data_IF_397922062616
#
_entry.id   IF_397922062616
#
_cell.length_a   1.000
_cell.length_b   1.000
_cell.length_c   1.000
_cell.angle_alpha   90.00
_cell.angle_beta   90.00
_cell.angle_gamma   90.00
#
_symmetry.space_group_name_H-M   'P 1'
#
loop_
_entity.id
_entity.type
_entity.pdbx_description
1 polymer ?
#
# COMPACT_ATOMS: atom_id res chain seq x y z
N UNK A 1 -5.05 13.29 -15.31
CA UNK A 1 -5.53 12.22 -14.15
C UNK A 1 -5.98 12.73 -12.65
N UNK A 2 -7.28 12.41 -12.13
CA UNK A 2 -7.39 12.86 -11.01
C UNK A 2 -6.31 12.80 -9.12
N UNK A 3 -6.23 11.56 -9.83
CA UNK A 3 -5.35 10.71 -8.47
C UNK A 3 -4.17 11.42 -8.75
N UNK A 4 -3.39 11.51 -9.21
CA UNK A 4 -2.40 11.76 -10.16
C UNK A 4 -1.88 13.39 -9.00
N UNK A 5 -2.76 14.25 -9.82
CA UNK A 5 -3.02 15.77 -9.71
C UNK A 5 -3.42 15.62 -8.02
N UNK A 6 -4.36 14.59 -7.36
CA UNK A 6 -4.54 15.04 -6.01
C UNK A 6 -3.06 14.86 -5.11
N UNK A 7 -2.66 13.55 -5.28
CA UNK A 7 -1.39 13.19 -4.25
C UNK A 7 -0.66 13.80 -4.81
N UNK A 8 0.01 15.03 -5.70
CA UNK A 8 1.11 15.89 -6.16
C UNK A 8 0.48 17.32 -5.43
N UNK A 9 -0.56 17.42 -4.98
CA UNK A 9 -0.85 18.93 -4.19
C UNK A 9 -1.43 18.16 -2.62
N UNK A 10 -1.42 17.35 -2.09
CA UNK A 10 -1.34 16.78 -0.87
C UNK A 10 0.11 16.73 0.03
N UNK A 11 -0.36 17.08 0.88
CA UNK A 11 0.63 17.12 2.34
C UNK A 11 1.17 16.03 2.64
N UNK A 12 0.11 14.68 2.58
CA UNK A 12 -0.19 13.62 3.04
C UNK A 12 0.64 12.23 1.99
N UNK A 13 1.06 12.93 1.09
CA UNK A 13 1.65 12.25 -0.63
C UNK A 13 2.56 11.47 0.07
N UNK A 14 3.89 11.55 0.75
CA UNK A 14 4.57 10.80 1.31
C UNK A 14 3.97 9.25 2.19
N UNK A 15 3.64 9.76 3.28
CA UNK A 15 2.75 8.61 4.54
C UNK A 15 1.63 7.91 2.76
N UNK A 16 1.04 8.26 2.48
CA UNK A 16 -0.03 7.48 1.33
C UNK A 16 0.76 7.10 0.38
N UNK A 17 1.54 7.46 -0.23
CA UNK A 17 2.83 6.04 -1.15
C UNK A 17 3.00 5.77 -0.49
N UNK A 18 3.52 5.20 0.55
CA UNK A 18 4.43 4.13 1.76
C UNK A 18 3.02 3.20 1.67
N UNK A 19 1.58 3.63 1.69
CA UNK A 19 0.67 2.88 2.78
C UNK A 19 0.25 2.28 1.39
N UNK A 20 0.01 2.80 -0.06
CA UNK A 20 -0.62 2.68 -1.45
C UNK A 20 0.55 1.28 -1.76
N UNK A 21 1.87 1.46 -1.05
CA UNK A 21 2.84 0.61 -1.68
C UNK A 21 2.38 -1.19 -1.10
N UNK A 22 2.28 -0.52 0.16
CA UNK A 22 1.44 -2.25 0.90
C UNK A 22 -0.28 -2.59 0.47
N UNK A 23 -0.50 -1.64 -0.05
CA UNK A 23 -1.90 -2.41 -0.71
C UNK A 23 -1.95 -2.75 -2.08
N UNK A 24 -1.07 -2.08 -2.82
CA UNK A 24 -0.62 -2.84 -4.02
C UNK A 24 0.27 -4.29 -4.30
N UNK A 25 0.73 -4.00 -3.04
CA UNK A 25 1.66 -5.90 -3.05
C UNK A 25 0.73 -6.78 -2.64
N UNK A 26 -0.24 -5.99 -1.45
CA UNK A 26 -1.40 -7.07 -1.28
C UNK A 26 -2.15 -7.42 -2.17
N UNK A 27 -2.68 -6.86 -3.54
CA UNK A 27 -2.58 -6.84 -4.61
C UNK A 27 -2.97 -7.99 -5.36
N UNK A 28 -1.20 -7.94 -5.30
CA UNK A 28 -0.27 -8.67 -6.44
C UNK A 28 -0.23 -9.83 -6.18
N UNK A 29 -0.01 -10.10 -5.07
CA UNK A 29 0.24 -11.56 -4.19
C UNK A 29 -1.38 -12.23 -4.51
N UNK A 30 -2.40 -11.36 -4.17
CA UNK A 30 -3.53 -12.01 -4.67
C UNK A 30 -4.03 -12.58 -6.00
N UNK A 31 -3.40 -11.41 -6.87
CA UNK A 31 -3.66 -11.81 -7.83
C UNK A 31 -2.85 -13.11 -8.87
N UNK A 32 -2.01 -13.80 -8.10
CA UNK A 32 -0.90 -14.86 -7.91
C UNK A 32 -1.88 -16.05 -7.36
N UNK A 33 -3.14 -15.40 -6.67
CA UNK A 33 -4.27 -16.63 -6.04
C UNK A 33 -3.72 -17.17 -4.63
N UNK A 34 -2.25 -16.25 -3.75
CA UNK A 34 -2.01 -15.95 -2.28
C UNK A 34 -3.39 -15.78 -1.49
N UNK A 35 -3.73 -16.45 -0.68
CA UNK A 35 -4.80 -16.28 0.43
C UNK A 35 -4.04 -15.64 1.11
N UNK A 36 -4.39 -14.19 0.96
CA UNK A 36 -3.58 -13.64 2.34
C UNK A 36 -4.70 -11.94 1.78
N UNK A 37 -4.83 -11.26 3.21
CA UNK A 37 -5.43 -10.10 3.61
C UNK A 37 -4.87 -9.21 3.44
N UNK A 38 -5.04 -7.45 2.93
CA UNK A 38 -3.69 -6.67 2.96
C UNK A 38 -3.64 -5.97 4.38
N UNK A 39 -4.38 -6.37 5.44
CA UNK A 39 -4.10 -6.27 6.42
C UNK A 39 -2.52 -6.92 7.19
N UNK A 40 -2.78 -8.12 6.45
CA UNK A 40 -1.67 -8.84 6.98
C UNK A 40 -0.14 -8.49 6.25
N UNK A 41 -0.24 -7.77 5.12
CA UNK A 41 1.20 -7.23 4.62
C UNK A 41 1.46 -5.89 5.15
N UNK A 42 0.46 -5.41 5.78
CA UNK A 42 0.65 -3.70 6.81
C UNK A 42 0.88 -3.82 7.79
N UNK A 43 0.53 -5.62 8.97
CA UNK A 43 1.44 -5.55 9.63
C UNK A 43 2.68 -6.73 9.87
N UNK A 44 3.10 -7.06 8.38
CA UNK A 44 4.60 -7.60 8.44
C UNK A 44 5.41 -6.20 7.84
N UNK A 45 4.76 -5.43 6.96
CA UNK A 45 5.42 -4.25 6.75
C UNK A 45 5.73 -2.98 7.82
N UNK A 46 4.69 -3.08 8.93
CA UNK A 46 5.18 -2.83 10.50
C UNK A 46 5.77 -3.35 10.74
N UNK A 47 6.28 -4.33 10.76
CA UNK A 47 7.56 -5.62 11.15
C UNK A 47 6.10 -6.29 12.90
N UNK A 48 4.64 -6.61 13.18
CA UNK A 48 4.53 -7.07 13.46
C UNK A 48 3.23 -7.58 13.01
N UNK A 49 2.62 -9.05 14.08
CA UNK A 49 2.09 -9.87 13.47
C UNK A 49 0.51 -9.92 14.41
N UNK A 50 -0.78 -9.55 13.65
CA UNK A 50 -1.77 -9.58 14.48
C UNK A 50 -1.84 -11.47 14.74
N UNK A 51 -2.68 -10.91 16.22
CA UNK A 51 -3.17 -12.74 16.54
C UNK A 51 -4.29 -13.19 15.70
N UNK A 52 -4.31 -14.71 15.70
CA UNK A 52 -5.07 -14.63 14.58
C UNK A 52 -5.18 -14.77 13.13
N UNK A 53 -3.97 -14.21 13.02
CA UNK A 53 -3.60 -14.02 11.07
C UNK A 53 -2.36 -14.67 10.58
N UNK A 54 -2.37 -15.39 9.83
CA UNK A 54 -1.55 -15.71 8.69
C UNK A 54 0.26 -15.41 9.65
N UNK A 55 1.35 -16.30 9.78
CA UNK A 55 2.57 -16.07 9.62
C UNK A 55 3.17 -15.80 8.54
N UNK A 56 3.88 -14.76 8.94
CA UNK A 56 4.96 -14.77 7.55
C UNK A 56 5.72 -15.87 7.29
N UNK A 57 5.71 -16.88 6.14
CA UNK A 57 6.26 -18.36 5.66
C UNK A 57 7.80 -17.58 5.79
N UNK A 58 8.15 -18.85 6.21
CA UNK A 58 9.65 -18.37 5.98
C UNK A 58 9.93 -19.56 5.03
N UNK A 59 9.43 -20.43 4.57
CA UNK A 59 9.68 -21.49 3.58
C UNK A 59 9.27 -20.65 2.05
N UNK A 60 8.01 -19.92 2.09
CA UNK A 60 8.32 -19.46 1.11
C UNK A 60 7.81 -17.48 0.88
N UNK A 61 8.75 -16.61 1.29
CA UNK A 61 8.78 -14.83 1.66
C UNK A 61 7.97 -14.66 0.57
N UNK A 62 6.64 -14.46 0.68
CA UNK A 62 6.12 -13.78 -0.11
C UNK A 62 6.04 -12.13 0.04
N UNK A 63 6.85 -11.70 0.77
CA UNK A 63 7.53 -10.55 0.54
C UNK A 63 9.02 -9.99 0.67
N UNK A 64 9.49 -11.14 -0.37
CA UNK A 64 10.97 -11.22 -0.99
C UNK A 64 10.95 -9.68 -1.75
N UNK A 65 10.63 -9.44 -2.47
CA UNK A 65 9.99 -8.56 -3.86
C UNK A 65 9.32 -7.34 -3.31
N UNK A 66 8.93 -6.90 -2.29
CA UNK A 66 8.96 -6.31 -1.41
C UNK A 66 9.50 -4.74 -1.47
N UNK A 67 10.93 -5.02 -1.13
CA UNK A 67 12.13 -3.77 -1.25
C UNK A 67 12.31 -3.12 -2.34
N UNK A 68 12.86 -4.45 -3.63
CA UNK A 68 12.97 -4.15 -5.04
C UNK A 68 12.02 -3.19 -5.52
N UNK A 69 10.77 -3.92 -5.29
CA UNK A 69 9.65 -2.93 -5.81
C UNK A 69 9.75 -1.54 -5.38
N UNK A 70 9.34 -1.20 -3.96
CA UNK A 70 9.51 0.12 -3.42
C UNK A 70 10.96 0.83 -3.74
N UNK A 71 11.98 -0.05 -3.83
CA UNK A 71 12.80 1.09 -3.91
C UNK A 71 12.95 1.62 -5.56
N UNK A 72 12.39 0.67 -6.36
CA UNK A 72 12.24 0.81 -8.21
C UNK A 72 10.67 2.25 -7.54
N UNK A 73 9.51 2.33 -6.87
CA UNK A 73 8.59 3.38 -7.02
C UNK A 73 9.29 4.59 -6.36
N UNK A 74 10.07 4.60 -5.92
CA UNK A 74 10.75 5.37 -5.01
C UNK A 74 11.96 6.57 -5.73
N UNK A 75 12.64 5.68 -6.63
CA UNK A 75 13.71 6.06 -7.48
C UNK A 75 13.33 7.06 -8.58
N UNK A 76 13.75 8.18 -8.31
CA UNK A 76 13.59 9.15 -9.27
C UNK A 76 13.92 9.02 -10.79
N UNK A 77 14.65 8.36 -11.25
CA UNK A 77 14.95 7.67 -12.38
C UNK A 77 14.27 6.60 -13.05
N UNK A 78 13.75 7.26 -13.83
CA UNK A 78 12.29 6.12 -14.97
C UNK A 78 12.89 5.37 -15.49
N UNK A 79 14.44 5.03 -15.64
CA UNK A 79 14.51 3.89 -16.59
C UNK A 79 15.61 2.74 -15.63
N UNK A 80 15.33 2.97 -14.08
CA UNK A 80 16.23 2.14 -13.27
C UNK A 80 15.75 0.80 -12.83
N UNK A 81 14.46 0.95 -12.98
CA UNK A 81 13.21 0.04 -12.78
C UNK A 81 13.48 -0.98 -13.83
N UNK A 82 13.90 -1.01 -15.47
CA UNK A 82 14.06 -1.47 -15.84
C UNK A 82 15.19 -2.90 -15.88
N UNK A 83 16.31 -2.57 -15.23
CA UNK A 83 17.33 -3.03 -14.91
C UNK A 83 17.04 -4.59 -14.06
N UNK A 84 15.94 -4.23 -13.50
CA UNK A 84 15.37 -5.19 -12.76
C UNK A 84 14.43 -5.98 -13.00
N UNK A 85 13.92 -5.79 -14.19
CA UNK A 85 12.28 -6.80 -14.54
C UNK A 85 13.14 -7.38 -15.96
N UNK A 86 13.00 -8.88 -16.07
CA UNK A 86 13.46 -9.91 -17.03
C UNK A 86 13.46 -8.82 -18.24
N UNK A 87 14.85 -9.18 -18.81
CA UNK A 87 14.90 -8.12 -20.25
C UNK A 87 14.29 -8.85 -21.65
N UNK A 88 13.38 -9.42 -21.22
CA UNK A 88 12.80 -10.26 -22.05
C UNK A 88 11.62 -9.78 -22.74
N UNK A 89 11.10 -8.30 -21.77
CA UNK A 89 10.27 -7.86 -22.20
C UNK A 89 10.28 -6.97 -23.63
N UNK A 90 10.98 -6.89 -24.97
CA UNK A 90 11.25 -6.50 -25.27
C UNK A 90 10.98 -5.13 -25.88
N UNK A 91 11.20 -4.74 -26.42
CA UNK A 91 11.17 -3.02 -26.77
C UNK A 91 9.52 -3.25 -26.97
N UNK A 92 8.80 -2.07 -26.53
CA UNK A 92 7.67 -1.67 -26.82
C UNK A 92 7.87 -1.72 -28.53
N UNK A 93 6.80 -2.81 -28.87
CA UNK A 93 6.67 -2.71 -30.66
C UNK A 93 5.70 -1.39 -30.94
N UNK A 94 6.53 -0.29 -31.11
CA UNK A 94 5.59 1.32 -31.16
C UNK A 94 4.52 1.05 -32.54
N UNK A 95 4.10 -0.29 -33.16
CA UNK A 95 3.54 -0.63 -33.93
C UNK A 95 2.03 -0.85 -33.87
N UNK A 96 1.38 -1.04 -32.37
CA UNK A 96 0.37 -1.02 -32.30
C UNK A 96 -0.95 -0.17 -32.06
N UNK A 97 -1.66 0.13 -33.28
CA UNK A 97 -2.70 1.01 -32.89
C UNK A 97 -3.34 1.26 -31.92
N UNK A 98 -3.64 0.21 -30.67
CA UNK A 98 -4.00 -0.18 -29.52
C UNK A 98 -3.97 1.36 -28.73
N UNK A 99 -5.18 1.88 -27.96
CA UNK A 99 -4.96 2.82 -26.69
C UNK A 99 -3.56 2.77 -25.65
N UNK A 100 -2.92 2.92 -25.17
CA UNK A 100 -1.91 3.52 -24.29
C UNK A 100 -2.31 2.45 -23.00
N UNK A 101 -3.31 2.85 -22.38
CA UNK A 101 -3.86 1.65 -21.28
C UNK A 101 -3.88 0.52 -21.60
N UNK A 102 -4.26 -0.04 -22.91
CA UNK A 102 -4.67 -1.78 -23.09
C UNK A 102 -3.24 -1.72 -23.37
N UNK A 103 -2.23 -1.35 -24.18
CA UNK A 103 -0.68 -1.32 -24.16
C UNK A 103 -0.15 -1.52 -22.72
N UNK A 104 -0.15 -0.90 -21.74
CA UNK A 104 0.20 -1.16 -20.59
C UNK A 104 -0.29 -1.96 -20.08
N UNK A 105 -1.37 -3.09 -19.71
CA UNK A 105 -1.65 -4.12 -19.82
C UNK A 105 -1.32 -5.23 -20.09
N UNK A 106 -1.00 -4.97 -22.17
CA UNK A 106 -0.55 -6.21 -22.60
C UNK A 106 0.80 -6.45 -22.27
N UNK A 107 1.63 -5.44 -21.65
CA UNK A 107 2.85 -5.66 -21.52
C UNK A 107 2.74 -6.70 -19.95
N UNK A 108 1.78 -5.65 -18.92
CA UNK A 108 1.78 -6.42 -17.74
C UNK A 108 1.53 -8.88 -18.09
N UNK A 109 0.27 -8.78 -19.05
CA UNK A 109 0.26 -9.88 -19.37
C UNK A 109 1.02 -10.79 -20.28
N UNK A 110 1.99 -10.03 -20.83
CA UNK A 110 2.88 -11.09 -21.50
C UNK A 110 4.00 -11.45 -20.30
N UNK A 111 4.46 -10.16 -19.53
CA UNK A 111 5.10 -10.47 -18.48
C UNK A 111 4.69 -11.65 -17.57
N UNK A 112 3.43 -11.71 -17.20
CA UNK A 112 2.41 -12.92 -16.40
C UNK A 112 2.38 -14.36 -17.23
N UNK A 113 2.48 -14.56 -18.27
CA UNK A 113 2.85 -15.58 -18.99
C UNK A 113 4.15 -16.58 -18.96
N UNK A 114 5.10 -15.76 -19.40
CA UNK A 114 6.44 -16.02 -18.79
C UNK A 114 6.88 -16.35 -17.57
N UNK A 115 7.04 -15.27 -16.63
CA UNK A 115 7.19 -15.55 -14.91
C UNK A 115 5.95 -15.34 -14.40
N UNK A 116 5.91 -16.97 -13.28
CA UNK A 116 5.23 -16.76 -11.96
C UNK A 116 5.18 -15.44 -10.86
N UNK A 117 4.24 -15.52 -9.99
CA UNK A 117 4.65 -14.77 -8.77
C UNK A 117 4.29 -13.36 -8.60
N UNK A 118 4.68 -12.39 -8.01
CA UNK A 118 3.48 -10.83 -8.06
C UNK A 118 4.35 -10.30 -9.39
N UNK A 119 5.81 -9.90 -9.62
CA UNK A 119 6.67 -8.89 -9.99
C UNK A 119 5.36 -8.87 -11.64
N UNK A 120 4.97 -9.35 -11.88
CA UNK A 120 4.18 -9.29 -13.37
C UNK A 120 3.37 -8.05 -13.41
N UNK A 121 2.78 -8.36 -11.96
CA UNK A 121 0.85 -7.33 -11.67
C UNK A 121 1.61 -5.77 -11.20
N UNK A 122 2.91 -5.99 -10.18
CA UNK A 122 3.42 -4.89 -9.72
C UNK A 122 4.13 -4.06 -11.03
N UNK A 123 4.14 -4.55 -11.95
CA UNK A 123 4.55 -3.77 -13.27
C UNK A 123 3.75 -2.64 -13.99
N UNK A 124 2.77 -2.85 -13.62
CA UNK A 124 1.44 -1.87 -14.15
C UNK A 124 1.44 -0.79 -13.67
N UNK A 125 1.82 -0.24 -12.98
CA UNK A 125 2.68 1.33 -12.17
C UNK A 125 2.80 2.03 -13.46
N UNK A 126 4.17 1.80 -13.38
CA UNK A 126 5.42 1.75 -14.19
C UNK A 126 4.95 1.92 -15.84
N UNK A 127 4.31 0.63 -16.18
CA UNK A 127 3.56 0.80 -17.77
C UNK A 127 2.37 2.33 -17.68
N UNK A 128 1.95 2.29 -16.94
CA UNK A 128 0.77 3.23 -17.10
C UNK A 128 1.53 4.55 -17.28
N UNK A 129 2.77 4.87 -15.78
CA UNK A 129 3.95 6.03 -16.25
C UNK A 129 4.64 6.07 -17.69
N UNK A 130 4.76 5.08 -18.06
CA UNK A 130 6.28 4.89 -19.61
C UNK A 130 5.00 5.11 -20.59
N UNK A 131 4.11 4.51 -20.58
CA UNK A 131 2.82 5.24 -21.89
C UNK A 131 1.86 6.50 -21.12
N UNK A 132 2.38 7.20 -20.02
CA UNK A 132 2.20 8.72 -20.75
C UNK A 132 0.35 8.51 -19.60
N UNK A 133 0.20 7.37 -19.01
CA UNK A 133 -1.22 8.03 -18.47
C UNK A 133 -0.81 8.23 -16.95
N UNK A 134 0.17 8.39 -16.09
CA UNK A 134 0.57 9.23 -14.70
C UNK A 134 1.29 9.53 -14.78
N UNK A 135 1.84 10.68 -14.15
CA UNK A 135 3.33 11.76 -14.10
C UNK A 135 4.19 10.41 -13.33
N UNK A 136 3.95 9.47 -12.17
CA UNK A 136 4.83 9.08 -11.40
C UNK A 136 4.38 7.38 -11.66
N UNK A 137 5.07 6.52 -11.38
CA UNK A 137 4.44 5.59 -10.70
C UNK A 137 3.14 5.69 -9.47
N UNK A 138 2.20 4.98 -9.56
CA UNK A 138 1.21 4.90 -8.76
C UNK A 138 1.15 3.36 -8.08
N UNK A 139 1.45 3.60 -6.70
CA UNK A 139 1.54 2.09 -6.29
C UNK A 139 0.04 1.41 -5.99
N UNK A 140 -0.87 1.91 -5.94
CA UNK A 140 -2.41 1.51 -6.03
C UNK A 140 -2.61 1.42 -7.14
N UNK A 141 -2.24 1.10 -8.06
CA UNK A 141 -2.80 0.90 -9.20
C UNK A 141 -2.14 -0.64 -10.14
N UNK A 142 -2.14 -1.04 -8.93
CA UNK A 142 -1.53 -2.52 -9.61
C UNK A 142 -3.07 -3.33 -9.91
N UNK A 143 -2.58 -4.29 -10.96
CA UNK A 143 -3.92 -4.39 -11.76
C UNK A 143 -3.76 -5.48 -12.65
N UNK A 144 -4.76 -6.10 -13.19
CA UNK A 144 -4.84 -7.25 -14.01
C UNK A 144 -6.01 -8.40 -13.30
N UNK A 145 -5.90 -9.49 -14.42
CA UNK A 145 -7.25 -10.43 -13.86
C UNK A 145 -6.13 -11.84 -14.15
N UNK A 146 -6.59 -12.62 -13.63
CA UNK A 146 -5.64 -14.02 -13.23
C UNK A 146 -6.11 -15.08 -14.84
N UNK A 147 -6.82 -14.39 -15.36
CA UNK A 147 -6.64 -14.95 -17.00
C UNK A 147 -5.99 -14.58 -17.63
N UNK A 148 -4.95 -13.63 -17.55
CA UNK A 148 -3.96 -12.57 -18.46
C UNK A 148 -2.82 -13.92 -18.41
N UNK A 149 -2.51 -14.56 -17.09
CA UNK A 149 -1.76 -15.31 -17.24
C UNK A 149 -2.10 -16.93 -17.40
N UNK A 150 -3.23 -17.57 -17.42
CA UNK A 150 -3.97 -18.29 -18.01
C UNK A 150 -4.61 -18.53 -19.64
N UNK A 151 -4.93 -17.51 -19.81
CA UNK A 151 -5.08 -17.51 -21.85
C UNK A 151 -4.27 -17.27 -22.76
N UNK A 152 -3.86 -17.56 -23.56
CA UNK A 152 -3.47 -16.84 -24.93
C UNK A 152 -4.09 -15.52 -25.38
N UNK A 153 -5.03 -15.47 -25.42
CA UNK A 153 -5.94 -14.46 -25.80
C UNK A 153 -7.09 -14.18 -24.56
N UNK A 154 -7.17 -13.13 -24.18
CA UNK A 154 -7.89 -12.30 -23.16
C UNK A 154 -9.47 -12.02 -24.13
N UNK A 155 -10.28 -12.22 -23.57
CA UNK A 155 -11.77 -12.38 -24.30
C UNK A 155 -12.09 -10.79 -23.53
N UNK A 156 -12.88 -9.96 -23.89
CA UNK A 156 -13.77 -9.05 -23.90
C UNK A 156 -14.04 -8.60 -22.18
N UNK A 157 -14.59 -9.91 -21.23
CA UNK A 157 -14.72 -9.75 -20.09
C UNK A 157 -13.53 -10.23 -19.29
N UNK A 158 -12.68 -10.82 -19.73
CA UNK A 158 -11.35 -10.61 -19.04
C UNK A 158 -10.37 -9.06 -19.05
N UNK A 159 -10.78 -8.32 -20.24
CA UNK A 159 -10.52 -6.86 -20.43
C UNK A 159 -11.24 -6.08 -19.74
N UNK A 160 -12.45 -6.25 -19.64
CA UNK A 160 -13.32 -5.35 -18.44
C UNK A 160 -13.57 -5.58 -17.37
N UNK A 161 -12.97 -6.85 -16.97
CA UNK A 161 -12.89 -6.86 -15.39
C UNK A 161 -11.66 -6.20 -14.68
N UNK A 162 -9.94 -6.43 -15.91
CA UNK A 162 -9.41 -5.80 -15.47
C UNK A 162 -9.41 -4.07 -15.47
N UNK A 163 -10.31 -3.42 -16.45
CA UNK A 163 -10.39 -2.53 -16.43
C UNK A 163 -11.27 -1.81 -14.82
N UNK A 164 -12.11 -2.66 -14.64
CA UNK A 164 -12.71 -2.48 -13.61
C UNK A 164 -12.19 -2.58 -12.11
N UNK A 165 -11.45 -3.33 -12.59
CA UNK A 165 -10.44 -3.12 -11.14
C UNK A 165 -9.35 -2.34 -11.09
N UNK A 166 -8.95 -1.56 -11.97
CA UNK A 166 -8.02 -0.37 -12.32
C UNK A 166 -9.00 0.59 -11.50
N UNK A 167 -9.77 1.00 -12.04
CA UNK A 167 -10.75 1.90 -12.07
C UNK A 167 -11.31 1.94 -10.18
N UNK A 168 -11.63 0.36 -9.73
CA UNK A 168 -11.28 0.57 -8.13
C UNK A 168 -10.46 0.76 -7.50
N UNK A 169 -9.28 0.21 -7.92
CA UNK A 169 -8.08 0.62 -6.93
C UNK A 169 -7.71 2.16 -7.25
N UNK A 170 -7.68 2.97 -8.50
CA UNK A 170 -7.85 4.40 -8.54
C UNK A 170 -8.92 5.16 -7.57
N UNK A 171 -9.98 4.49 -7.28
CA UNK A 171 -11.08 5.13 -6.25
C UNK A 171 -10.39 4.63 -4.88
N UNK A 172 -10.35 3.74 -4.31
CA UNK A 172 -9.68 2.88 -3.41
C UNK A 172 -8.43 4.20 -2.86
N UNK A 173 -7.83 3.80 -3.77
CA UNK A 173 -6.41 5.03 -3.49
C UNK A 173 -6.99 6.61 -3.51
N UNK A 174 -8.40 7.09 -3.75
CA UNK A 174 -8.42 8.60 -3.54
C UNK A 174 -9.02 8.23 -2.11
N UNK A 175 -9.80 7.59 -2.00
CA UNK A 175 -10.30 7.47 -0.62
C UNK A 175 -9.46 7.77 0.83
N UNK A 176 -8.57 6.45 0.25
CA UNK A 176 -7.55 6.59 1.35
C UNK A 176 -6.42 7.65 1.52
N UNK A 177 -6.42 8.37 0.40
CA UNK A 177 -5.92 9.69 0.44
C UNK A 177 -6.84 10.62 1.50
N UNK A 178 -8.04 10.95 1.05
CA UNK A 178 -9.16 11.64 1.82
C UNK A 178 -8.82 11.24 3.25
N UNK A 179 -9.01 10.28 3.08
CA UNK A 179 -8.93 9.54 5.29
C UNK A 179 -7.84 9.48 5.24
N UNK A 180 -6.53 9.68 4.78
CA UNK A 180 -5.57 10.09 5.75
C UNK A 180 -5.10 11.63 5.27
N UNK A 181 -5.67 12.33 5.11
CA UNK A 181 -5.95 13.97 5.22
C UNK A 181 -6.37 14.90 5.96
N UNK A 182 -7.61 13.71 6.64
CA UNK A 182 -8.56 14.20 7.63
C UNK A 182 -7.53 13.58 8.91
N UNK A 183 -7.20 12.53 8.78
CA UNK A 183 -6.33 12.19 9.85
C UNK A 183 -5.31 13.00 10.45
N UNK A 184 -4.46 13.64 9.30
CA UNK A 184 -3.36 14.62 9.25
C UNK A 184 -4.07 16.07 9.71
N UNK A 185 -5.06 16.05 9.71
CA UNK A 185 -5.90 17.70 10.37
C UNK A 185 -6.46 17.46 11.39
N UNK A 186 -6.87 16.43 12.39
CA UNK A 186 -7.43 16.13 13.68
C UNK A 186 -6.04 15.57 14.14
N UNK A 187 -5.01 15.09 13.71
CA UNK A 187 -3.54 15.33 14.56
C UNK A 187 -3.37 16.56 14.79
N UNK A 188 -3.45 17.40 13.67
CA UNK A 188 -2.90 18.69 14.28
C UNK A 188 -3.69 19.46 15.43
N UNK A 189 -5.12 18.99 15.01
CA UNK A 189 -6.71 19.76 16.02
C UNK A 189 -5.62 19.03 17.26
N UNK A 190 -5.35 18.10 17.24
CA UNK A 190 -5.40 17.43 19.08
C UNK A 190 -3.77 18.07 19.62
N UNK A 191 -3.07 18.06 19.21
CA UNK A 191 -1.83 18.87 18.78
C UNK A 191 -1.56 19.59 19.60
N UNK A 192 -2.61 20.86 18.76
CA UNK A 192 -2.62 22.31 19.32
C UNK A 192 -3.70 22.92 20.49
N UNK A 193 -4.59 21.84 20.43
CA UNK A 193 -5.83 21.44 22.19
C UNK A 193 -4.83 21.24 23.67
N UNK A 194 -3.39 20.03 23.29
CA UNK A 194 -2.72 20.58 24.33
C UNK A 194 -1.59 21.05 24.97
N UNK A 195 -2.04 21.69 26.13
CA UNK A 195 -0.95 21.76 27.02
C UNK A 195 0.66 21.88 26.99
N UNK A 196 0.26 20.65 26.84
CA UNK A 196 1.62 19.88 26.67
C UNK A 196 1.53 18.37 26.17
N UNK A 197 2.01 18.53 24.85
CA UNK A 197 2.19 17.39 24.20
C UNK A 197 2.90 16.49 24.11
N UNK A 198 3.93 16.60 24.69
CA UNK A 198 4.80 15.84 24.94
C UNK A 198 5.90 15.10 23.54
N UNK A 199 5.88 13.74 23.70
CA UNK A 199 5.71 12.60 22.77
C UNK A 199 5.02 12.59 21.34
N UNK A 200 3.49 12.96 21.91
CA UNK A 200 2.67 12.86 21.21
C UNK A 200 2.27 13.41 19.85
N UNK A 201 3.15 14.31 19.81
CA UNK A 201 3.39 14.71 17.79
C UNK A 201 4.46 13.79 17.11
N UNK A 202 5.66 13.50 17.40
CA UNK A 202 6.41 12.00 16.69
C UNK A 202 5.85 10.93 17.24
N UNK A 203 4.86 10.23 18.10
CA UNK A 203 4.36 8.77 17.70
C UNK A 203 3.32 9.26 16.74
N UNK A 204 2.66 10.49 16.42
CA UNK A 204 1.58 10.24 15.16
C UNK A 204 2.41 10.88 14.14
N UNK A 205 3.49 11.21 13.96
CA UNK A 205 4.29 11.12 12.95
C UNK A 205 4.58 9.83 12.56
N UNK A 206 4.99 8.89 13.98
CA UNK A 206 5.21 7.79 13.31
C UNK A 206 4.04 6.91 12.39
N UNK A 207 2.95 7.17 13.31
CA UNK A 207 1.67 6.33 13.07
C UNK A 207 1.69 7.00 11.41
N UNK A 208 1.96 7.83 11.00
CA UNK A 208 1.97 8.12 9.72
C UNK A 208 2.35 7.46 8.56
N UNK A 209 3.66 6.68 8.67
CA UNK A 209 4.13 5.80 8.40
C UNK A 209 4.12 4.57 8.66
N UNK A 210 4.14 4.26 9.94
CA UNK A 210 3.67 2.88 10.29
C UNK A 210 2.45 2.77 11.21
N UNK A 211 1.18 2.43 10.20
CA UNK A 211 0.36 2.52 10.67
C UNK A 211 -0.27 1.06 12.01
N UNK A 212 0.28 0.36 12.00
CA UNK A 212 0.01 -0.28 13.11
C UNK A 212 1.60 -0.36 14.29
N UNK A 213 1.32 -0.11 15.12
CA UNK A 213 2.00 -0.09 16.30
C UNK A 213 1.70 -0.80 17.41
N UNK A 214 3.08 -1.41 18.40
CA UNK A 214 2.74 -1.40 19.85
C UNK A 214 3.84 -1.12 20.72
N UNK A 215 3.43 -1.07 22.15
CA UNK A 215 4.33 -0.24 23.25
C UNK A 215 5.76 -0.37 22.89
N UNK A 216 6.49 -1.93 22.35
CA UNK A 216 7.77 -2.44 22.13
C UNK A 216 8.23 -1.62 20.88
N UNK A 217 7.50 -1.32 20.08
CA UNK A 217 8.11 -0.85 18.07
C UNK A 217 7.70 1.05 18.67
N UNK A 218 7.09 1.43 19.66
CA UNK A 218 6.89 2.93 19.82
C UNK A 218 8.15 3.01 20.59
N UNK A 219 8.50 2.38 21.87
CA UNK A 219 9.52 2.60 22.94
C UNK A 219 11.13 2.43 21.84
N UNK A 220 10.92 1.56 21.06
CA UNK A 220 12.41 1.58 20.30
C UNK A 220 12.59 2.67 19.57
N UNK A 221 11.21 3.47 18.57
CA UNK A 221 11.25 3.94 17.32
C UNK A 221 11.49 5.24 18.43
N UNK A 222 11.04 5.72 19.68
CA UNK A 222 11.03 6.75 20.05
C UNK A 222 11.89 7.09 21.44
N UNK A 223 12.51 6.15 21.83
CA UNK A 223 13.26 5.95 22.63
C UNK A 223 12.78 6.04 24.36
N UNK A 224 11.50 5.69 24.45
CA UNK A 224 10.76 5.91 25.51
C UNK A 224 10.96 4.51 26.22
N UNK A 225 10.58 4.56 27.75
CA UNK A 225 10.28 3.48 28.29
C UNK A 225 9.12 2.41 27.69
N UNK A 226 8.54 0.95 27.46
CA UNK A 226 7.97 0.66 27.77
C UNK A 226 6.32 1.25 27.91
N UNK A 227 6.15 1.31 29.35
CA UNK A 227 5.43 2.17 30.20
C UNK A 227 5.03 3.46 29.73
N UNK A 228 6.16 4.21 29.43
CA UNK A 228 5.90 5.51 28.49
C UNK A 228 5.15 5.55 27.27
N UNK A 229 5.91 4.35 26.26
CA UNK A 229 4.97 3.99 25.04
C UNK A 229 3.51 3.93 25.46
N UNK A 230 3.10 2.82 25.80
CA UNK A 230 1.93 2.33 26.52
C UNK A 230 0.66 3.65 26.67
N UNK A 231 1.31 4.47 27.71
CA UNK A 231 0.20 5.66 28.48
C UNK A 231 0.51 6.77 26.88
N UNK A 232 1.02 6.69 26.22
CA UNK A 232 1.53 7.54 25.03
C UNK A 232 0.46 6.81 23.92
N UNK A 233 0.45 5.71 23.69
CA UNK A 233 -0.49 5.11 22.95
C UNK A 233 -1.87 5.27 22.77
N UNK A 234 -2.28 4.83 24.39
CA UNK A 234 -3.70 4.68 25.01
C UNK A 234 -4.47 6.77 24.98
N UNK A 235 -3.05 7.59 24.83
CA UNK A 235 -3.71 8.84 25.19
C UNK A 235 -4.38 9.04 23.41
N UNK A 236 -3.38 8.77 22.64
CA UNK A 236 -3.87 8.70 21.35
C UNK A 236 -5.11 8.01 20.84
N UNK A 237 -5.26 6.95 21.31
CA UNK A 237 -6.65 6.31 21.11
C UNK A 237 -7.52 6.81 21.92
N UNK A 238 -7.56 7.18 22.53
CA UNK A 238 -8.63 7.87 23.48
C UNK A 238 -8.89 8.98 22.85
N UNK A 239 -8.02 9.86 22.40
CA UNK A 239 -8.14 11.31 21.02
C UNK A 239 -8.65 10.53 19.61
N UNK A 240 -9.10 9.38 19.35
CA UNK A 240 -9.55 8.81 18.59
C UNK A 240 -8.50 8.65 17.38
N UNK A 241 -7.30 8.95 17.48
CA UNK A 241 -6.68 9.02 16.49
C UNK A 241 -6.09 7.48 16.10
N UNK A 242 -5.96 7.02 16.97
CA UNK A 242 -5.46 5.35 16.92
C UNK A 242 -6.28 4.31 17.47
N UNK A 243 -6.57 2.92 16.97
CA UNK A 243 -7.89 2.55 17.47
C UNK A 243 -6.82 0.93 18.45
N UNK A 244 -7.04 0.48 19.37
CA UNK A 244 -7.14 -0.78 19.79
C UNK A 244 -7.39 -1.89 19.19
N UNK A 245 -6.60 -2.90 18.29
CA UNK A 245 -6.98 -4.01 17.58
C UNK A 245 -6.82 -5.53 18.40
N UNK A 246 -6.51 -5.21 19.52
CA UNK A 246 -5.85 -6.06 20.07
C UNK A 246 -6.91 -6.82 21.40
N UNK A 247 -7.68 -7.52 21.75
CA UNK A 247 -7.98 -7.19 23.35
C UNK A 247 -7.83 -7.92 24.42
N UNK A 248 -6.16 -7.65 24.26
CA UNK A 248 -5.56 -8.16 25.35
C UNK A 248 -4.89 -7.55 26.60
N UNK A 249 -4.83 -8.22 27.28
CA UNK A 249 -3.81 -7.21 28.73
C UNK A 249 -2.44 -6.67 27.97
N UNK A 250 -1.82 -7.67 27.68
CA UNK A 250 -0.58 -7.87 27.23
C UNK A 250 -0.45 -7.76 25.28
N UNK A 251 0.64 -7.40 25.12
CA UNK A 251 0.66 -7.50 23.22
C UNK A 251 0.03 -6.64 22.91
N UNK A 252 -0.39 -5.36 23.09
CA UNK A 252 -1.57 -4.38 23.03
C UNK A 252 -0.97 -3.75 21.27
N UNK A 253 -2.25 -4.06 20.64
CA UNK A 253 -1.44 -3.42 18.87
C UNK A 253 -2.85 -1.88 19.03
N UNK A 254 -1.90 -1.05 18.49
CA UNK A 254 -3.15 0.36 17.80
C UNK A 254 -2.91 0.35 16.20
N UNK A 255 -3.61 0.35 15.67
CA UNK A 255 -4.10 0.54 14.46
C UNK A 255 -4.46 2.02 14.37
N UNK A 256 -3.98 2.84 12.83
CA UNK A 256 -4.59 4.15 12.62
C UNK A 256 -5.70 4.03 12.41
N UNK A 257 -6.88 5.11 13.07
CA UNK A 257 -8.04 5.54 13.00
C UNK A 257 -8.74 5.39 11.96
N UNK A 258 -8.25 6.21 10.44
CA UNK A 258 -8.60 5.70 9.16
C UNK A 258 -8.30 4.20 8.64
N UNK A 259 -7.38 3.19 8.70
CA UNK A 259 -7.48 1.92 8.63
C UNK A 259 -8.37 1.17 9.47
N UNK A 260 -8.78 1.56 10.79
CA UNK A 260 -8.92 0.34 11.43
C UNK A 260 -10.63 0.83 10.88
N UNK A 261 -11.22 1.63 10.00
CA UNK A 261 -12.41 1.95 10.15
C UNK A 261 -12.44 0.63 8.39
N UNK A 262 -11.62 1.06 7.58
CA UNK A 262 -11.12 0.25 6.13
C UNK A 262 -10.98 -1.29 6.52
N UNK A 263 -10.61 -1.80 7.19
CA UNK A 263 -10.33 -3.05 7.69
C UNK A 263 -11.39 -4.10 8.54
N UNK A 264 -12.60 -2.85 8.98
CA UNK A 264 -13.14 -3.16 9.82
C UNK A 264 -13.19 -3.86 11.40
N UNK A 265 -11.90 -2.92 11.99
CA UNK A 265 -12.24 -3.20 13.49
C UNK A 265 -12.55 -2.10 14.16
N UNK A 266 -13.61 -0.76 13.23
CA UNK A 266 -14.25 0.19 13.92
C UNK A 266 -15.17 0.28 13.28
N UNK A 267 -16.70 0.59 13.71
CA UNK A 267 -17.95 0.51 12.72
C UNK A 267 -17.29 2.12 11.93
N UNK A 268 -17.90 2.02 10.72
CA UNK A 268 -18.47 3.24 9.62
C UNK A 268 -18.94 3.96 10.45
N UNK A 269 -19.02 5.10 10.91
CA UNK A 269 -18.98 6.28 11.17
C UNK A 269 -20.44 6.70 10.38
#
# INVERSE_FOLDING_TARGET
MRLDARISMSSAATAWKRRAAWSGYAKALQLQSAEIDEIDVFSWGCGLQISGRPLRSTTVDLFDRFGEWTTALYNDDPLNWRDGLPTAIGEPTDASDHPALVRAFDRVRQHARIEGGAMPWLGLPFALRDFGLTAAPLPCLVGGVKAFRLKRAPDDGDWTAALRTLEANACAGLDRLDALERLFRNTQRTILAEYRPGALPALLALAQHHPLLSPQTVSEKLKLSIAGASKLLERAASAGLLLEITKRRSWKQFLSSDLAIEFGYAPAK
#
